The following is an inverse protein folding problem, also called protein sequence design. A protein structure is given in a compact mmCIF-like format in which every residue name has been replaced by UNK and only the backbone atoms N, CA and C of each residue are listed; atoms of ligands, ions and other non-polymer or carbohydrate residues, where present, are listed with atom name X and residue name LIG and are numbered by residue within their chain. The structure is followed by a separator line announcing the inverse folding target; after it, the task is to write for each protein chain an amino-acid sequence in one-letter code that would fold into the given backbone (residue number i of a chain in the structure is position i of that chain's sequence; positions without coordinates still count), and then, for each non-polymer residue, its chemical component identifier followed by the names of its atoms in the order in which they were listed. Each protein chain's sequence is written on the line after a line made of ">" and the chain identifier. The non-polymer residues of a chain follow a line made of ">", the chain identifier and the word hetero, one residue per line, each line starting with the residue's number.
data_IF_762475534642
#
_entry.id   IF_762475534642
#
_cell.length_a   1.000
_cell.length_b   1.000
_cell.length_c   1.000
_cell.angle_alpha   90.00
_cell.angle_beta   90.00
_cell.angle_gamma   90.00
#
_symmetry.space_group_name_H-M   'P 1'
#
loop_
_entity.id
_entity.type
_entity.pdbx_description
1 polymer ?
#
# COMPACT_ATOMS: atom_id res chain seq x y z
N UNK A 1 -5.55 -10.75 7.87
CA UNK A 1 -5.07 -10.49 6.19
C UNK A 1 -6.16 -9.98 5.42
N UNK A 2 -7.18 -10.00 5.65
CA UNK A 2 -8.16 -9.53 4.50
C UNK A 2 -8.23 -7.91 4.40
N UNK A 3 -7.87 -7.26 4.86
CA UNK A 3 -7.70 -5.45 4.58
C UNK A 3 -6.58 -4.97 3.89
N UNK A 4 -5.21 -5.70 4.61
CA UNK A 4 -4.06 -5.23 4.29
C UNK A 4 -3.87 -5.20 2.91
N UNK A 5 -3.91 -5.76 2.07
CA UNK A 5 -3.58 -6.59 0.45
C UNK A 5 -5.09 -5.24 0.26
N UNK A 6 -5.55 -5.55 0.06
CA UNK A 6 -7.22 -4.22 -0.16
C UNK A 6 -6.46 -2.94 0.20
N UNK A 7 -5.94 -2.36 0.80
CA UNK A 7 -6.03 -1.03 0.98
C UNK A 7 -4.56 -0.62 0.59
N UNK A 8 -3.38 -1.40 0.41
CA UNK A 8 -2.07 -1.04 -0.96
C UNK A 8 -2.96 -1.30 -2.35
N UNK A 9 -3.79 -2.45 -2.50
CA UNK A 9 -4.26 -1.91 -3.83
C UNK A 9 -5.36 -0.86 -4.22
N UNK A 10 -5.81 -0.48 -3.15
CA UNK A 10 -6.98 1.06 -3.68
C UNK A 10 -6.26 1.81 -3.56
N UNK A 11 -4.77 2.45 -2.38
CA UNK A 11 -3.75 3.17 -2.36
C UNK A 11 -3.09 2.80 -3.89
N UNK A 12 -3.03 1.99 -4.37
CA UNK A 12 -2.08 2.11 -5.91
C UNK A 12 -2.77 2.63 -7.09
N UNK A 13 -4.31 2.47 -6.98
CA UNK A 13 -5.57 2.07 -7.66
C UNK A 13 -5.44 3.50 -8.11
N UNK A 14 -5.90 4.30 -6.51
CA UNK A 14 -6.18 5.54 -6.36
C UNK A 14 -5.10 6.50 -6.66
N UNK A 15 -3.95 6.32 -6.87
CA UNK A 15 -2.64 7.31 -6.96
C UNK A 15 -2.36 7.08 -8.70
N UNK A 16 -2.79 5.58 -9.50
CA UNK A 16 -2.70 5.72 -10.99
C UNK A 16 -4.20 6.45 -11.57
N UNK A 17 -5.22 6.31 -10.71
CA UNK A 17 -6.36 7.48 -11.52
C UNK A 17 -5.98 9.01 -11.41
N UNK A 18 -5.47 8.96 -10.01
CA UNK A 18 -5.21 10.73 -9.56
C UNK A 18 -3.45 11.25 -10.90
N UNK A 19 -2.85 10.47 -11.48
CA UNK A 19 -1.72 11.13 -12.08
C UNK A 19 -2.64 10.91 -13.76
N UNK A 20 -3.45 9.81 -13.51
CA UNK A 20 -4.00 9.35 -15.10
C UNK A 20 -4.87 11.22 -15.26
N UNK A 21 -6.06 11.33 -14.16
CA UNK A 21 -6.63 12.51 -13.99
C UNK A 21 -5.61 13.42 -14.54
N UNK A 22 -4.09 13.68 -13.70
CA UNK A 22 -3.93 15.32 -13.98
C UNK A 22 -3.10 15.06 -15.42
N UNK A 23 -2.69 14.37 -16.19
CA UNK A 23 -2.67 14.46 -17.37
C UNK A 23 -3.11 15.13 -18.37
N UNK A 24 -4.70 14.61 -18.08
CA UNK A 24 -5.92 14.62 -18.98
C UNK A 24 -6.36 15.98 -18.52
N UNK A 25 -7.08 16.53 -17.00
CA UNK A 25 -7.78 17.75 -16.69
C UNK A 25 -6.57 18.62 -16.03
N UNK A 26 -5.40 18.59 -16.03
CA UNK A 26 -4.39 19.27 -15.01
C UNK A 26 -5.29 20.03 -13.87
N UNK A 27 -6.26 18.15 -13.08
CA UNK A 27 -6.80 19.36 -12.11
C UNK A 27 -6.27 20.35 -10.73
N UNK A 28 -4.94 19.40 -10.70
CA UNK A 28 -3.90 20.21 -9.58
C UNK A 28 -2.74 21.13 -9.90
N UNK A 29 -2.15 22.00 -9.21
CA UNK A 29 -1.02 22.91 -9.31
C UNK A 29 0.29 21.43 -9.28
N UNK A 30 1.33 21.67 -10.43
CA UNK A 30 2.13 20.76 -10.16
C UNK A 30 3.05 20.38 -8.92
N UNK A 31 2.56 21.55 -8.13
CA UNK A 31 3.68 21.46 -6.44
C UNK A 31 2.76 20.78 -5.62
N UNK A 32 1.15 21.24 -5.87
CA UNK A 32 -0.28 20.27 -4.92
C UNK A 32 0.13 19.04 -5.67
N UNK A 33 0.09 18.31 -6.63
CA UNK A 33 0.42 16.91 -7.38
C UNK A 33 1.31 16.73 -6.89
N UNK A 34 2.46 16.70 -6.69
CA UNK A 34 3.73 16.05 -6.27
C UNK A 34 3.82 16.34 -4.85
N UNK A 35 3.29 16.74 -3.93
CA UNK A 35 2.78 16.69 -2.38
C UNK A 35 1.85 15.45 -2.16
N UNK A 36 1.15 15.85 -2.89
CA UNK A 36 -0.41 14.47 -3.10
C UNK A 36 0.42 12.97 -3.24
N UNK A 37 1.35 12.76 -4.55
CA UNK A 37 1.76 11.99 -4.75
C UNK A 37 2.94 11.34 -3.94
N UNK A 38 3.41 12.06 -3.04
CA UNK A 38 4.55 11.50 -2.82
C UNK A 38 4.10 11.61 -0.91
N UNK A 39 3.33 11.84 -0.48
CA UNK A 39 2.22 11.65 0.31
C UNK A 39 1.46 10.03 0.30
N UNK A 40 0.74 9.66 -0.78
CA UNK A 40 -0.03 8.57 -1.14
C UNK A 40 1.29 7.50 -1.85
N UNK A 41 2.36 7.30 -2.15
CA UNK A 41 3.24 6.94 -2.61
C UNK A 41 4.07 6.50 -0.57
N UNK A 42 3.80 7.44 0.16
CA UNK A 42 4.34 7.00 1.28
C UNK A 42 3.35 6.19 2.33
N UNK A 43 2.14 6.20 2.16
CA UNK A 43 0.96 5.53 2.30
C UNK A 43 1.52 4.59 2.14
N UNK A 44 1.01 4.31 0.75
CA UNK A 44 1.13 3.25 0.21
C UNK A 44 2.58 1.85 0.59
N UNK A 45 3.79 2.83 0.79
CA UNK A 45 5.10 1.86 1.44
C UNK A 45 4.53 1.19 2.60
N UNK A 46 3.67 2.20 3.98
CA UNK A 46 3.71 2.46 5.68
C UNK A 46 2.75 1.14 5.25
N UNK A 47 1.45 0.58 4.30
CA UNK A 47 0.62 -0.21 4.33
C UNK A 47 1.01 -1.62 3.62
N UNK A 48 2.01 -1.50 2.80
CA UNK A 48 2.95 -2.61 2.37
C UNK A 48 3.55 -3.29 3.72
N UNK A 49 4.47 -2.42 3.86
CA UNK A 49 5.45 -2.56 4.93
C UNK A 49 4.48 -3.28 6.01
N UNK A 50 3.45 -2.89 6.91
CA UNK A 50 2.58 -3.92 7.65
C UNK A 50 1.95 -4.63 7.34
N UNK A 51 1.47 -4.37 6.15
CA UNK A 51 1.17 -6.14 5.57
C UNK A 51 1.94 -7.08 5.41
N UNK A 52 2.99 -6.52 4.95
CA UNK A 52 3.86 -8.02 4.57
C UNK A 52 4.64 -7.91 6.28
N UNK A 53 4.93 -7.48 7.12
CA UNK A 53 5.30 -8.07 8.02
C UNK A 53 4.30 -8.58 9.20
N UNK A 54 3.08 -7.97 9.05
CA UNK A 54 2.00 -9.59 9.74
C UNK A 54 1.87 -10.46 8.82
N UNK A 55 2.39 -10.59 7.45
CA UNK A 55 1.91 -11.87 6.75
C UNK A 55 3.03 -12.58 6.99
N UNK A 56 4.35 -12.71 7.37
CA UNK A 56 5.85 -12.76 7.86
C UNK A 56 5.24 -13.52 9.44
N UNK A 57 4.79 -12.66 10.14
CA UNK A 57 4.53 -12.87 11.63
C UNK A 57 3.30 -14.24 11.69
N UNK A 58 2.25 -13.93 10.62
CA UNK A 58 1.33 -15.44 10.68
C UNK A 58 2.07 -16.26 10.31
N UNK A 59 2.63 -16.55 8.94
CA UNK A 59 3.23 -17.69 8.34
C UNK A 59 3.95 -18.12 9.13
N UNK A 60 4.76 -17.42 10.12
CA UNK A 60 5.76 -18.49 11.00
C UNK A 60 5.20 -19.06 12.32
N UNK A 61 3.83 -17.94 13.05
CA UNK A 61 3.29 -18.46 14.28
C UNK A 61 2.65 -19.71 13.41
N UNK A 62 2.12 -20.12 11.95
CA UNK A 62 1.17 -21.44 11.63
C UNK A 62 2.60 -22.38 11.61
N UNK A 63 3.39 -21.91 11.36
CA UNK A 63 4.81 -23.12 11.18
C UNK A 63 5.13 -23.81 12.40
N UNK A 64 5.02 -22.59 13.43
CA UNK A 64 5.07 -23.73 15.00
C UNK A 64 4.41 -24.24 15.83
N UNK A 65 2.76 -23.64 14.93
CA UNK A 65 1.41 -24.50 15.45
C UNK A 65 1.66 -25.57 14.82
N UNK A 66 2.02 -25.94 13.61
CA UNK A 66 1.82 -26.81 12.86
C UNK A 66 3.13 -28.07 12.91
N UNK A 67 3.72 -27.68 14.43
CA UNK A 67 5.54 -28.82 14.42
C UNK A 67 6.00 -28.81 13.47
N UNK A 68 6.53 -27.66 12.43
CA UNK A 68 7.11 -27.90 11.46
C UNK A 68 9.07 -27.10 11.88
N UNK A 69 8.63 -25.94 12.95
CA UNK A 69 10.13 -25.53 13.52
C UNK A 69 9.41 -25.27 15.23
N UNK A 70 10.31 -25.18 15.77
CA UNK A 70 10.83 -25.60 17.31
C UNK A 70 10.88 -23.63 18.10
#
# INVERSE_FOLDING_TARGET
>A
MKWGAGICLLLFVAGGLLAIAQIWFALLSPDAFFKVLITLGILFVISLGVTLVTREYLQDKELRTKGFID
#
